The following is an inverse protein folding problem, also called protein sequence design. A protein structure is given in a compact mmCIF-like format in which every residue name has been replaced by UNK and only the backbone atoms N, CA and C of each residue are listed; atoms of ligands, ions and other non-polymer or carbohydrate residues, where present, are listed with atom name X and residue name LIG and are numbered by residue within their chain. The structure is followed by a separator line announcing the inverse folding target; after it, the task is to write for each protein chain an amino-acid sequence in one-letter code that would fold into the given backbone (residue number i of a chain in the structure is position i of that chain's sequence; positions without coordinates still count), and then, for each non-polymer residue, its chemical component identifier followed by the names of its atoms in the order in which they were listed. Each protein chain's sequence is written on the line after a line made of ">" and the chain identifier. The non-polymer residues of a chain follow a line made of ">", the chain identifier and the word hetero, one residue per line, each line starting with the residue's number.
data_IF_053037704518
#
_entry.id   IF_053037704518
#
_cell.length_a   1.000
_cell.length_b   1.000
_cell.length_c   1.000
_cell.angle_alpha   90.00
_cell.angle_beta   90.00
_cell.angle_gamma   90.00
#
_symmetry.space_group_name_H-M   'P 1'
#
loop_
_entity.id
_entity.type
_entity.pdbx_description
1 polymer ?
#
# COMPACT_ATOMS: atom_id res chain seq x y z
N UNK A 1 23.35 -12.13 10.45
CA UNK A 1 22.72 -12.79 9.61
C UNK A 1 21.79 -11.78 8.54
N UNK A 2 22.71 -12.31 7.00
CA UNK A 2 22.01 -11.17 6.06
C UNK A 2 20.65 -10.94 5.34
N UNK A 3 20.08 -9.76 5.70
CA UNK A 3 18.75 -9.50 5.19
C UNK A 3 18.34 -9.90 4.13
N UNK A 4 17.10 -10.38 3.72
CA UNK A 4 16.16 -10.86 2.46
C UNK A 4 16.04 -9.69 1.90
N UNK A 5 16.24 -9.78 0.30
CA UNK A 5 15.72 -8.34 -0.57
C UNK A 5 14.32 -8.55 -0.09
N UNK A 6 13.28 -6.90 -0.19
CA UNK A 6 12.06 -6.71 -0.98
C UNK A 6 12.15 -7.52 -2.20
N UNK A 7 11.04 -8.53 -2.31
CA UNK A 7 10.35 -8.49 -3.99
C UNK A 7 8.86 -8.18 -3.85
N UNK A 8 8.46 -7.97 -4.53
CA UNK A 8 6.79 -7.18 -5.35
C UNK A 8 6.96 -7.52 -7.22
N UNK A 9 6.24 -8.26 -7.34
CA UNK A 9 5.89 -8.39 -8.72
C UNK A 9 3.93 -8.44 -8.77
N UNK A 10 3.77 -7.89 -9.95
CA UNK A 10 2.37 -7.70 -10.56
C UNK A 10 2.41 -8.21 -11.71
N UNK A 11 1.08 -8.44 -12.67
CA UNK A 11 0.57 -9.14 -13.71
C UNK A 11 -0.44 -7.82 -13.97
N UNK A 12 -0.16 -7.08 -15.19
CA UNK A 12 -1.04 -5.88 -15.61
C UNK A 12 -1.11 -6.00 -17.16
N UNK A 13 -2.36 -5.86 -17.92
CA UNK A 13 -2.47 -5.42 -19.46
C UNK A 13 -1.92 -3.84 -19.76
N UNK A 14 -1.00 -3.72 -19.80
CA UNK A 14 -0.23 -2.34 -20.31
C UNK A 14 0.75 -2.54 -22.09
N UNK A 15 0.62 -1.75 -22.59
CA UNK A 15 1.45 -1.26 -23.85
C UNK A 15 3.27 -0.85 -22.57
N UNK A 16 4.09 -1.62 -22.96
CA UNK A 16 5.66 -1.40 -22.68
C UNK A 16 5.93 -0.55 -22.24
N UNK A 17 5.74 0.66 -23.55
CA UNK A 17 6.19 1.92 -23.50
C UNK A 17 5.61 3.25 -22.53
N UNK A 18 3.68 2.41 -22.56
CA UNK A 18 2.95 3.24 -21.61
C UNK A 18 3.66 2.99 -19.60
N UNK A 19 4.20 1.77 -19.51
CA UNK A 19 4.18 1.25 -18.40
C UNK A 19 5.62 2.09 -17.92
N UNK A 20 6.53 1.91 -18.91
CA UNK A 20 7.82 2.57 -18.83
C UNK A 20 7.86 4.41 -18.68
N UNK A 21 7.06 4.63 -19.13
CA UNK A 21 6.27 6.23 -19.56
C UNK A 21 5.64 6.65 -17.44
N UNK A 22 5.24 5.55 -17.35
CA UNK A 22 4.29 6.05 -15.56
C UNK A 22 5.66 5.42 -14.66
N UNK A 23 6.54 5.13 -14.94
CA UNK A 23 7.36 4.19 -13.78
C UNK A 23 8.54 5.27 -13.72
N UNK A 24 8.79 6.09 -15.19
CA UNK A 24 10.32 6.61 -15.27
C UNK A 24 10.17 8.45 -15.33
N UNK A 25 8.93 8.95 -15.30
CA UNK A 25 8.64 9.91 -15.65
C UNK A 25 8.45 10.16 -14.26
N UNK A 26 8.90 10.93 -13.71
CA UNK A 26 9.20 11.44 -12.09
C UNK A 26 7.61 12.40 -11.72
N UNK A 27 7.29 12.96 -12.78
CA UNK A 27 5.87 13.63 -12.28
C UNK A 27 5.13 12.55 -12.05
N UNK A 28 4.96 11.04 -13.14
CA UNK A 28 3.98 10.38 -12.89
C UNK A 28 4.17 9.11 -11.88
N UNK A 29 5.89 8.92 -11.92
CA UNK A 29 5.85 7.67 -10.93
C UNK A 29 5.96 8.80 -9.24
N UNK A 30 5.64 9.71 -8.57
CA UNK A 30 5.01 10.31 -7.62
C UNK A 30 3.68 10.42 -7.30
N UNK A 31 3.28 10.00 -8.34
CA UNK A 31 1.40 10.19 -8.52
C UNK A 31 0.69 8.57 -7.56
N UNK A 32 1.66 8.11 -7.90
CA UNK A 32 1.14 5.85 -7.88
C UNK A 32 1.86 5.51 -7.08
N UNK A 33 3.59 5.57 -6.50
CA UNK A 33 3.99 5.13 -5.71
C UNK A 33 4.29 6.28 -4.09
N UNK A 34 3.44 5.32 -3.32
CA UNK A 34 3.46 5.44 -1.65
C UNK A 34 4.43 6.02 -1.01
N UNK A 35 5.86 5.59 -1.48
CA UNK A 35 7.14 5.65 -0.97
C UNK A 35 7.43 6.85 -1.46
N UNK A 36 7.63 7.13 -1.79
CA UNK A 36 7.74 9.02 -2.34
C UNK A 36 6.71 9.78 -2.71
N UNK A 37 6.95 11.17 -1.68
CA UNK A 37 5.85 12.89 -2.04
C UNK A 37 6.46 12.89 -2.73
N UNK A 38 7.65 13.42 -3.48
CA UNK A 38 8.59 14.13 -4.20
C UNK A 38 9.17 13.61 -5.22
N UNK A 39 9.62 13.51 -6.32
CA UNK A 39 11.10 13.06 -7.49
C UNK A 39 11.42 14.61 -7.94
N UNK A 40 12.85 14.67 -7.74
CA UNK A 40 13.29 16.04 -8.87
C UNK A 40 14.45 15.50 -9.13
N UNK A 41 14.17 15.23 -10.76
CA UNK A 41 15.66 15.26 -11.57
C UNK A 41 16.81 15.67 -10.89
N UNK A 42 17.97 15.74 -10.96
CA UNK A 42 18.95 16.88 -11.15
C UNK A 42 19.44 16.78 -12.34
N UNK A 43 20.10 18.03 -12.54
CA UNK A 43 20.68 18.45 -14.00
C UNK A 43 21.83 17.24 -14.27
N UNK A 44 21.72 16.71 -15.42
CA UNK A 44 22.43 16.11 -15.93
C UNK A 44 23.48 16.52 -16.70
N UNK A 45 24.83 16.39 -16.84
CA UNK A 45 26.03 16.34 -17.90
C UNK A 45 25.75 15.63 -18.36
N UNK A 46 26.50 15.62 -19.93
CA UNK A 46 26.35 14.46 -21.22
C UNK A 46 27.65 13.33 -20.45
N UNK A 47 26.99 12.18 -20.92
CA UNK A 47 27.41 11.04 -20.05
C UNK A 47 27.79 10.46 -18.42
N UNK A 48 26.88 11.34 -18.13
CA UNK A 48 26.82 11.31 -16.23
C UNK A 48 25.69 10.49 -15.95
N UNK A 49 25.17 9.65 -15.24
CA UNK A 49 24.41 8.83 -14.55
C UNK A 49 23.23 10.11 -14.74
N UNK A 50 21.97 9.66 -14.43
CA UNK A 50 20.80 10.74 -14.13
C UNK A 50 20.52 10.12 -12.43
N UNK A 51 20.63 11.41 -11.51
CA UNK A 51 20.60 11.45 -10.51
C UNK A 51 19.40 12.19 -9.83
N UNK A 52 18.60 11.64 -8.61
CA UNK A 52 17.30 12.33 -8.66
C UNK A 52 17.46 12.55 -6.89
N UNK A 53 16.73 13.69 -6.32
CA UNK A 53 15.98 13.54 -5.34
C UNK A 53 14.67 13.05 -4.94
N UNK A 54 14.40 12.56 -3.72
CA UNK A 54 13.25 11.62 -3.38
C UNK A 54 13.09 12.67 -1.92
N UNK A 55 11.94 12.81 -1.68
CA UNK A 55 11.10 12.92 -0.37
C UNK A 55 10.29 12.03 -0.13
N UNK A 56 9.83 11.59 1.04
CA UNK A 56 8.77 10.56 1.72
C UNK A 56 8.09 11.74 2.54
N UNK A 57 7.04 12.02 3.01
CA UNK A 57 6.19 12.50 3.71
C UNK A 57 5.71 11.13 5.07
N UNK A 58 6.58 11.62 6.29
CA UNK A 58 5.89 10.11 7.09
C UNK A 58 4.58 10.74 8.33
N UNK A 59 4.40 12.05 7.66
CA UNK A 59 2.49 12.46 8.76
C UNK A 59 3.43 13.40 9.63
N UNK A 60 2.48 13.93 10.55
CA UNK A 60 3.15 15.50 11.24
C UNK A 60 3.88 16.22 10.78
N UNK A 61 3.86 16.43 9.15
CA UNK A 61 4.77 18.00 9.49
C UNK A 61 6.23 17.23 8.60
N UNK A 62 6.61 15.83 9.25
CA UNK A 62 8.00 15.17 8.79
C UNK A 62 8.18 14.52 7.61
N UNK A 63 9.60 15.15 6.90
CA UNK A 63 10.20 14.59 6.12
C UNK A 63 11.14 13.52 5.82
N UNK A 64 11.70 12.83 5.04
CA UNK A 64 12.92 12.17 5.43
C UNK A 64 12.89 12.32 3.53
N UNK A 65 14.46 12.81 3.38
CA UNK A 65 15.03 12.65 1.68
C UNK A 65 16.19 11.94 2.18
N UNK A 66 16.54 12.08 0.56
CA UNK A 66 17.48 11.26 0.10
C UNK A 66 17.73 11.44 -1.27
N UNK A 67 18.70 10.36 -1.99
CA UNK A 67 19.14 10.48 -3.28
C UNK A 67 19.21 9.17 -3.87
N UNK A 68 19.02 9.44 -5.36
CA UNK A 68 19.34 7.96 -6.13
C UNK A 68 20.34 8.38 -7.28
N UNK A 69 20.72 7.47 -7.78
CA UNK A 69 21.21 7.25 -9.16
C UNK A 69 20.39 6.58 -9.96
N UNK A 70 20.11 6.35 -11.44
CA UNK A 70 20.15 5.22 -12.02
C UNK A 70 21.41 4.67 -12.69
N UNK A 71 21.97 3.93 -12.04
CA UNK A 71 22.94 2.74 -12.29
C UNK A 71 22.99 2.26 -13.47
N UNK A 72 22.25 2.02 -14.64
CA UNK A 72 22.05 1.19 -15.91
C UNK A 72 20.66 1.26 -16.40
N UNK A 73 19.79 1.14 -17.46
CA UNK A 73 19.07 0.64 -18.49
C UNK A 73 19.44 0.08 -19.11
N UNK A 74 19.16 -1.54 -19.61
CA UNK A 74 19.14 -2.28 -20.18
C UNK A 74 17.51 -2.89 -20.78
N UNK A 75 17.56 -2.73 -22.16
CA UNK A 75 16.51 -2.99 -23.26
C UNK A 75 17.23 -4.08 -24.08
N UNK A 76 16.37 -5.11 -23.41
CA UNK A 76 16.73 -7.17 -24.27
C UNK A 76 15.67 -6.70 -25.34
N UNK A 77 15.82 -6.63 -26.67
CA UNK A 77 14.74 -6.46 -27.48
C UNK A 77 13.40 -6.21 -26.98
N UNK A 78 12.53 -6.50 -27.88
CA UNK A 78 10.99 -5.56 -27.63
C UNK A 78 10.39 -6.52 -26.29
N UNK A 79 10.82 -7.18 -25.94
CA UNK A 79 10.31 -8.19 -24.65
C UNK A 79 10.48 -7.95 -23.23
N UNK A 80 11.68 -7.32 -23.12
CA UNK A 80 12.15 -7.23 -21.56
C UNK A 80 13.17 -5.49 -21.46
N UNK A 81 12.56 -4.79 -20.57
CA UNK A 81 13.36 -4.04 -20.10
C UNK A 81 13.86 -3.89 -18.63
N UNK A 82 14.55 -3.49 -18.01
CA UNK A 82 15.29 -3.76 -16.68
C UNK A 82 15.94 -1.55 -16.58
N UNK A 83 15.61 -1.25 -15.11
CA UNK A 83 16.01 -0.38 -15.07
C UNK A 83 16.70 -0.78 -13.41
N UNK A 84 17.98 0.01 -12.96
CA UNK A 84 18.76 -0.65 -12.17
C UNK A 84 18.70 1.20 -11.53
N UNK A 85 18.98 1.21 -10.16
CA UNK A 85 19.14 2.31 -9.51
C UNK A 85 19.81 1.71 -8.09
N UNK A 86 21.11 2.74 -7.70
CA UNK A 86 21.23 3.39 -5.93
C UNK A 86 20.98 4.23 -5.75
N UNK A 87 20.19 4.33 -4.41
CA UNK A 87 19.61 5.02 -3.41
C UNK A 87 20.16 6.07 -1.93
N UNK A 88 20.39 6.04 -1.53
CA UNK A 88 20.51 6.69 0.04
C UNK A 88 19.84 7.54 0.66
N UNK A 89 20.34 7.89 2.10
CA UNK A 89 19.63 9.22 2.74
C UNK A 89 20.95 9.28 3.95
N UNK A 90 21.40 11.00 3.92
CA UNK A 90 21.78 10.83 5.17
C UNK A 90 21.05 11.66 6.14
N UNK A 91 20.09 11.96 5.83
CA UNK A 91 18.53 12.73 6.62
C UNK A 91 18.46 11.43 8.20
N UNK A 92 18.52 12.35 9.14
CA UNK A 92 18.86 11.92 10.36
C UNK A 92 17.35 11.22 10.89
N UNK A 93 16.26 11.03 10.35
CA UNK A 93 15.34 10.00 10.67
C UNK A 93 15.24 9.03 9.36
N UNK A 94 16.39 8.75 8.76
CA UNK A 94 16.16 7.17 7.47
C UNK A 94 16.62 6.30 8.54
N UNK A 95 15.99 5.35 8.18
CA UNK A 95 16.53 3.89 8.57
C UNK A 95 17.28 3.34 7.07
N UNK A 96 17.02 4.36 6.40
CA UNK A 96 17.90 3.41 5.09
C UNK A 96 19.36 4.44 5.08
N UNK A 97 20.31 3.73 5.23
CA UNK A 97 21.62 4.21 4.73
C UNK A 97 21.98 4.33 3.13
N UNK A 98 22.15 2.82 2.22
CA UNK A 98 22.10 3.18 1.09
C UNK A 98 21.39 1.63 0.84
N UNK A 99 21.12 1.77 -0.27
CA UNK A 99 20.33 0.69 -0.95
C UNK A 99 20.70 0.43 -2.60
N UNK A 100 20.16 -0.73 -3.11
CA UNK A 100 20.06 -1.05 -4.96
C UNK A 100 19.12 -1.44 -4.83
N UNK A 101 18.35 -1.66 -6.56
CA UNK A 101 17.28 -2.38 -6.40
C UNK A 101 17.52 -2.11 -7.71
N UNK A 102 16.18 -3.18 -8.70
CA UNK A 102 15.87 -2.73 -10.27
C UNK A 102 14.51 -3.18 -9.94
N UNK A 103 14.40 -2.43 -11.86
CA UNK A 103 13.19 -2.68 -11.78
C UNK A 103 12.72 -3.45 -13.41
N UNK A 104 11.59 -4.45 -13.67
CA UNK A 104 12.43 -5.39 -14.42
C UNK A 104 10.47 -5.80 -15.36
N UNK A 105 10.87 -5.08 -16.13
CA UNK A 105 9.54 -5.52 -17.29
C UNK A 105 9.75 -6.38 -18.13
N UNK A 106 8.81 -7.23 -18.53
CA UNK A 106 8.53 -8.64 -18.58
C UNK A 106 7.45 -8.71 -19.81
N UNK A 107 7.45 -8.21 -21.21
CA UNK A 107 6.55 -8.70 -21.71
C UNK A 107 6.08 -10.57 -21.98
N UNK A 108 4.46 -10.65 -21.65
CA UNK A 108 4.34 -11.92 -21.78
C UNK A 108 3.41 -12.44 -23.20
N UNK A 109 3.65 -13.21 -23.55
CA UNK A 109 2.83 -14.26 -24.79
C UNK A 109 1.42 -13.93 -24.92
N UNK A 110 0.77 -13.32 -24.06
CA UNK A 110 -0.33 -13.26 -23.41
C UNK A 110 -0.98 -11.58 -23.16
N UNK A 111 -0.34 -10.75 -24.00
CA UNK A 111 -0.48 -9.87 -24.16
C UNK A 111 -0.46 -8.56 -22.54
N UNK A 112 0.46 -9.71 -21.45
CA UNK A 112 0.24 -8.83 -20.23
C UNK A 112 1.71 -8.27 -20.19
N UNK A 113 1.96 -7.15 -18.89
CA UNK A 113 3.25 -7.06 -18.50
C UNK A 113 3.47 -7.80 -17.54
N UNK A 114 4.20 -8.67 -16.45
CA UNK A 114 5.24 -8.87 -15.49
C UNK A 114 5.64 -7.35 -15.25
N UNK A 115 5.31 -7.01 -13.91
CA UNK A 115 6.23 -5.67 -13.72
C UNK A 115 6.62 -6.03 -12.15
N UNK A 116 8.02 -6.02 -11.71
CA UNK A 116 8.63 -6.64 -10.93
C UNK A 116 9.52 -5.72 -10.30
N UNK A 117 9.90 -5.37 -8.84
CA UNK A 117 11.00 -4.76 -8.26
C UNK A 117 11.38 -5.58 -7.30
N UNK A 118 12.76 -5.96 -7.01
CA UNK A 118 13.68 -6.25 -6.02
C UNK A 118 14.51 -5.25 -5.74
N UNK A 119 14.76 -4.85 -4.39
CA UNK A 119 16.22 -4.11 -3.87
C UNK A 119 16.37 -4.12 -2.46
N UNK A 120 17.48 -4.52 -1.86
CA UNK A 120 17.86 -4.32 -1.01
C UNK A 120 18.38 -2.81 -0.51
N UNK A 121 18.86 -2.84 1.43
CA UNK A 121 18.96 -1.69 1.63
C UNK A 121 19.87 -2.19 2.60
N UNK A 122 21.07 -1.31 3.56
CA UNK A 122 22.03 -1.12 4.76
C UNK A 122 20.75 -0.30 6.08
N UNK A 123 20.89 -1.20 6.84
CA UNK A 123 19.77 0.05 7.87
C UNK A 123 20.87 0.78 8.62
N UNK A 124 20.32 1.78 9.20
CA UNK A 124 21.29 2.65 9.86
C UNK A 124 20.81 2.41 11.39
N UNK A 125 21.42 3.17 12.29
CA UNK A 125 21.40 3.05 13.70
C UNK A 125 21.62 1.48 14.16
N UNK A 126 22.63 0.74 13.72
CA UNK A 126 23.06 -0.70 14.25
C UNK A 126 22.25 -1.40 14.48
N UNK A 127 22.73 -2.02 15.98
CA UNK A 127 21.20 -2.92 16.32
C UNK A 127 19.80 -2.90 16.71
N UNK A 128 19.55 -1.58 16.97
CA UNK A 128 17.90 -1.22 17.08
C UNK A 128 17.32 -0.70 16.35
N UNK A 129 18.20 -0.45 15.08
CA UNK A 129 17.74 0.34 13.68
C UNK A 129 17.09 -1.05 13.01
N UNK A 130 18.15 -2.67 12.91
CA UNK A 130 18.18 -3.51 12.33
C UNK A 130 16.74 -3.98 13.10
N UNK A 131 16.67 -4.10 14.69
CA UNK A 131 15.15 -4.65 14.99
C UNK A 131 14.08 -3.88 14.43
N UNK A 132 14.11 -2.38 14.27
CA UNK A 132 12.71 -1.76 13.91
C UNK A 132 12.51 -1.49 12.34
N UNK A 133 13.64 -2.45 11.41
CA UNK A 133 13.54 -2.42 9.96
C UNK A 133 12.81 -3.88 10.02
N UNK A 134 13.43 -5.39 10.91
CA UNK A 134 12.71 -6.51 10.61
C UNK A 134 11.65 -6.77 11.12
N UNK A 135 10.89 -5.68 12.54
CA UNK A 135 9.58 -5.91 12.97
C UNK A 135 8.38 -4.83 12.48
N UNK A 136 9.17 -3.79 11.61
CA UNK A 136 7.85 -2.76 11.37
C UNK A 136 8.27 -2.01 10.28
N UNK A 137 9.62 -1.20 9.87
CA UNK A 137 9.86 -0.76 8.38
C UNK A 137 9.99 -1.23 7.35
N UNK A 138 10.90 -3.12 7.14
CA UNK A 138 10.65 -3.67 5.79
C UNK A 138 9.01 -4.28 5.64
N UNK A 139 8.80 -4.68 6.62
CA UNK A 139 7.07 -4.90 6.26
C UNK A 139 6.32 -4.09 5.62
N UNK A 140 6.32 -2.92 6.73
CA UNK A 140 5.69 -1.49 5.76
C UNK A 140 5.82 -1.11 4.75
N UNK A 141 6.95 -1.16 4.38
CA UNK A 141 7.85 -1.12 3.02
C UNK A 141 7.50 -1.67 1.88
N UNK A 142 7.39 -3.29 1.81
CA UNK A 142 7.35 -4.08 1.46
C UNK A 142 5.54 -4.09 1.20
N UNK A 143 4.83 -3.65 1.72
CA UNK A 143 3.54 -3.15 2.00
C UNK A 143 3.27 -1.91 0.91
N UNK A 144 3.77 -0.91 1.33
CA UNK A 144 3.84 0.51 0.67
C UNK A 144 4.10 -0.09 -0.79
N UNK A 145 5.22 -1.26 -1.57
CA UNK A 145 5.62 -1.13 -2.64
C UNK A 145 4.28 -2.10 -3.35
N UNK A 146 3.80 -3.11 -2.62
CA UNK A 146 2.82 -4.09 -3.26
C UNK A 146 1.59 -3.45 -3.68
N UNK A 147 0.99 -2.32 -2.26
CA UNK A 147 0.16 -1.67 -2.58
C UNK A 147 -0.12 -0.59 -4.30
N UNK A 148 1.68 0.53 -3.96
CA UNK A 148 1.87 1.45 -5.16
C UNK A 148 1.50 0.40 -6.55
N UNK A 149 2.13 -0.67 -6.59
CA UNK A 149 1.96 -1.40 -7.81
C UNK A 149 0.55 -1.80 -8.28
N UNK A 150 -0.25 -2.27 -7.11
CA UNK A 150 -1.75 -2.38 -7.97
C UNK A 150 -2.59 -0.94 -7.83
N UNK A 151 -2.06 0.37 -7.23
CA UNK A 151 -2.54 1.45 -7.75
C UNK A 151 -2.44 2.06 -8.92
N UNK A 152 -0.70 1.82 -9.44
CA UNK A 152 -0.60 2.02 -10.85
C UNK A 152 -1.24 1.07 -11.91
N UNK A 153 -1.44 -0.22 -11.45
CA UNK A 153 -2.29 -1.14 -12.09
C UNK A 153 -3.58 -0.69 -12.64
N UNK A 154 -4.25 -0.17 -11.60
CA UNK A 154 -5.67 0.39 -11.50
C UNK A 154 -5.86 1.78 -12.14
N UNK A 155 -4.64 2.22 -12.01
CA UNK A 155 -4.84 3.82 -13.28
C UNK A 155 -4.26 3.62 -14.52
N UNK A 156 -3.65 2.43 -15.02
CA UNK A 156 -3.19 2.18 -16.17
C UNK A 156 -4.22 1.34 -17.27
N UNK A 157 -5.07 0.13 -16.18
CA UNK A 157 -6.03 -0.89 -16.78
C UNK A 157 -7.41 0.07 -16.85
N UNK A 158 -7.75 0.63 -15.78
CA UNK A 158 -9.19 1.15 -14.79
C UNK A 158 -9.46 2.63 -15.17
N UNK A 159 -8.28 3.13 -15.45
CA UNK A 159 -8.18 4.98 -15.64
C UNK A 159 -8.69 5.38 -14.14
N UNK A 160 -8.37 4.46 -12.95
CA UNK A 160 -8.56 5.25 -11.43
C UNK A 160 -7.12 6.07 -11.23
N UNK A 161 -7.15 6.84 -10.99
CA UNK A 161 -6.10 7.95 -11.12
C UNK A 161 -5.41 7.44 -8.85
N UNK A 162 -4.55 7.50 -8.94
CA UNK A 162 -4.18 7.52 -7.36
C UNK A 162 -4.51 8.24 -6.63
N UNK A 163 -4.66 9.27 -6.70
CA UNK A 163 -5.34 10.38 -6.07
C UNK A 163 -6.33 10.21 -5.84
N UNK A 164 -7.11 9.22 -6.03
CA UNK A 164 -8.79 8.89 -5.89
C UNK A 164 -8.82 7.75 -4.88
N UNK A 165 -8.04 7.28 -5.65
CA UNK A 165 -7.65 5.53 -4.67
C UNK A 165 -7.10 5.80 -3.24
N UNK A 166 -6.28 6.80 -2.87
CA UNK A 166 -5.74 7.06 -1.36
C UNK A 166 -6.81 7.62 -0.85
N UNK A 167 -7.57 8.55 -1.48
CA UNK A 167 -8.52 9.46 -0.47
C UNK A 167 -9.25 8.70 0.02
N UNK A 168 -9.89 7.56 -1.28
CA UNK A 168 -10.72 6.54 -0.72
C UNK A 168 -10.59 5.32 0.24
N UNK A 169 -9.34 5.28 0.36
CA UNK A 169 -8.58 4.13 1.25
C UNK A 169 -8.64 5.05 2.42
N UNK A 170 -8.29 6.31 2.74
CA UNK A 170 -8.55 6.91 4.07
C UNK A 170 -10.17 7.39 4.34
N UNK A 171 -10.62 7.33 3.77
CA UNK A 171 -11.89 7.28 4.38
C UNK A 171 -12.50 6.24 5.20
N UNK A 172 -11.75 5.14 3.76
CA UNK A 172 -12.32 3.94 4.22
C UNK A 172 -11.87 3.11 5.58
N UNK A 173 -10.03 3.60 5.70
CA UNK A 173 -9.46 3.43 7.31
C UNK A 173 -10.89 4.18 8.41
N UNK A 174 -10.97 5.86 8.03
CA UNK A 174 -11.82 6.40 9.22
C UNK A 174 -13.28 5.69 9.07
N UNK A 175 -13.48 4.84 8.39
CA UNK A 175 -14.81 4.13 8.19
C UNK A 175 -15.04 2.73 9.36
N UNK A 176 -13.48 1.98 9.06
CA UNK A 176 -13.33 0.86 9.41
C UNK A 176 -12.92 1.31 11.31
N UNK A 177 -12.14 2.57 11.47
CA UNK A 177 -12.20 2.70 12.81
C UNK A 177 -12.96 3.19 13.54
N UNK A 178 -14.08 3.91 12.98
CA UNK A 178 -15.21 4.37 13.41
C UNK A 178 -15.84 3.39 13.89
N UNK A 179 -16.26 1.86 13.09
CA UNK A 179 -16.76 0.58 13.50
C UNK A 179 -16.21 0.10 14.55
N UNK A 180 -15.13 -0.30 14.71
CA UNK A 180 -14.02 -0.56 15.24
C UNK A 180 -14.50 -0.07 16.95
N UNK A 181 -14.07 1.04 16.60
CA UNK A 181 -14.54 1.92 18.29
C UNK A 181 -15.98 1.84 18.60
N UNK A 182 -17.28 2.04 17.74
CA UNK A 182 -18.41 1.13 18.42
C UNK A 182 -18.63 0.08 19.18
N UNK A 183 -18.41 -0.91 17.87
CA UNK A 183 -17.92 -2.13 18.23
C UNK A 183 -17.45 -2.57 19.69
N UNK A 184 -16.35 -1.67 20.24
CA UNK A 184 -15.80 -1.58 21.12
C UNK A 184 -16.45 -1.04 22.26
N UNK A 185 -17.35 0.41 22.13
CA UNK A 185 -17.87 1.16 23.34
C UNK A 185 -19.32 0.20 23.71
N UNK A 186 -19.86 -0.87 22.23
CA UNK A 186 -20.90 -1.78 22.60
C UNK A 186 -20.60 -2.78 23.89
N UNK A 187 -19.12 -3.75 23.36
CA UNK A 187 -18.75 -4.54 24.22
C UNK A 187 -18.14 -4.16 25.68
N UNK A 188 -17.55 -3.06 25.77
CA UNK A 188 -17.65 -2.49 27.36
C UNK A 188 -18.96 -2.16 27.65
N UNK A 189 -19.88 -2.03 27.75
CA UNK A 189 -20.98 -1.39 27.91
C UNK A 189 -21.85 -2.88 28.30
N UNK A 190 -21.65 -3.65 27.02
CA UNK A 190 -22.54 -4.94 26.86
C UNK A 190 -21.60 -5.71 27.88
N UNK A 191 -21.30 -5.89 28.91
CA UNK A 191 -20.31 -6.76 29.88
C UNK A 191 -20.88 -6.80 31.06
N UNK A 192 -21.48 -5.63 31.18
CA UNK A 192 -22.74 -5.03 32.23
C UNK A 192 -23.93 -6.35 32.27
N UNK A 193 -23.81 -6.41 30.81
CA UNK A 193 -25.65 -7.61 30.56
C UNK A 193 -25.33 -8.67 30.24
N UNK A 194 -23.95 -8.89 29.87
CA UNK A 194 -23.63 -10.15 29.54
C UNK A 194 -22.25 -10.25 28.79
N UNK A 195 -21.63 -11.16 29.66
CA UNK A 195 -19.82 -11.69 29.25
C UNK A 195 -19.75 -11.90 27.57
N UNK A 196 -21.13 -13.20 27.30
CA UNK A 196 -20.82 -13.59 25.97
C UNK A 196 -21.13 -12.20 24.84
N UNK A 197 -22.02 -11.36 25.26
CA UNK A 197 -22.02 -10.11 24.31
C UNK A 197 -21.23 -9.57 24.07
N UNK A 198 -20.69 -8.71 25.31
CA UNK A 198 -19.64 -8.13 25.12
C UNK A 198 -17.98 -8.82 24.44
N UNK A 199 -18.26 -9.87 24.70
CA UNK A 199 -16.75 -10.38 24.25
C UNK A 199 -16.68 -10.46 22.72
N UNK A 200 -18.52 -10.86 22.08
CA UNK A 200 -18.22 -11.23 21.06
C UNK A 200 -18.71 -9.81 20.38
N UNK A 201 -18.81 -8.58 20.71
CA UNK A 201 -18.66 -7.25 20.25
C UNK A 201 -17.40 -6.51 20.45
N UNK A 202 -16.54 -6.82 21.07
CA UNK A 202 -15.05 -6.80 20.97
C UNK A 202 -14.15 -7.37 20.09
N UNK A 203 -14.98 -8.56 19.96
CA UNK A 203 -13.94 -9.78 18.86
C UNK A 203 -14.74 -8.84 17.27
N UNK A 204 -15.99 -8.38 16.98
CA UNK A 204 -16.48 -7.46 16.38
C UNK A 204 -15.57 -6.43 15.78
N UNK A 205 -15.16 -5.63 17.12
CA UNK A 205 -14.23 -4.55 17.10
C UNK A 205 -13.33 -4.94 16.32
N UNK A 206 -12.49 -5.84 16.61
CA UNK A 206 -10.89 -6.68 16.12
C UNK A 206 -10.92 -6.93 14.98
N UNK A 207 -12.10 -7.71 14.55
CA UNK A 207 -12.58 -7.86 12.96
C UNK A 207 -11.95 -6.49 12.07
N UNK A 208 -12.55 -5.28 12.45
CA UNK A 208 -12.31 -3.89 11.67
C UNK A 208 -11.01 -3.48 11.51
N UNK A 209 -10.29 -3.77 12.46
CA UNK A 209 -8.36 -3.69 12.52
C UNK A 209 -8.00 -4.27 11.70
N UNK A 210 -8.41 -5.80 11.62
CA UNK A 210 -7.59 -6.61 10.69
C UNK A 210 -7.53 -6.63 9.73
N UNK A 211 -6.09 -6.52 8.67
CA UNK A 211 -6.57 -6.59 7.36
C UNK A 211 -6.58 -7.59 6.19
N UNK A 212 -8.02 -8.05 6.29
CA UNK A 212 -8.74 -9.36 6.05
C UNK A 212 -8.90 -9.51 4.34
N UNK A 213 -8.05 -10.48 3.88
CA UNK A 213 -8.24 -10.31 2.40
C UNK A 213 -10.04 -10.39 1.23
N UNK A 214 -10.98 -9.87 2.26
CA UNK A 214 -12.33 -10.36 1.53
C UNK A 214 -13.18 -9.60 2.73
N UNK A 215 -12.75 -8.44 2.87
CA UNK A 215 -12.96 -7.49 4.20
C UNK A 215 -15.15 -7.24 3.60
N UNK A 216 -15.23 -7.34 2.25
CA UNK A 216 -16.56 -7.00 2.08
C UNK A 216 -17.95 -7.96 2.71
N UNK A 217 -17.04 -9.59 3.12
CA UNK A 217 -17.82 -10.03 3.58
C UNK A 217 -18.45 -9.73 4.95
N UNK A 218 -17.48 -8.75 5.94
CA UNK A 218 -17.76 -8.38 7.30
C UNK A 218 -18.92 -7.16 6.97
N UNK A 219 -18.44 -6.35 6.07
CA UNK A 219 -19.21 -5.68 6.03
C UNK A 219 -20.85 -5.94 5.42
N UNK A 220 -20.67 -6.85 4.84
CA UNK A 220 -22.36 -7.22 4.34
C UNK A 220 -22.71 -7.93 5.40
N UNK A 221 -22.03 -8.81 6.13
CA UNK A 221 -22.33 -9.36 7.85
C UNK A 221 -22.48 -8.31 8.69
N UNK A 222 -21.87 -7.33 8.90
CA UNK A 222 -22.54 -6.34 9.55
C UNK A 222 -23.97 -5.62 8.97
N UNK A 223 -24.13 -5.40 7.81
CA UNK A 223 -25.07 -4.40 7.20
C UNK A 223 -26.45 -5.41 7.74
N UNK A 224 -26.26 -6.43 7.86
CA UNK A 224 -27.74 -7.57 7.43
C UNK A 224 -27.40 -7.29 9.10
N UNK A 225 -26.79 -7.45 10.45
CA UNK A 225 -27.19 -7.35 11.87
C UNK A 225 -27.82 -5.74 11.99
N UNK A 226 -27.24 -5.01 11.62
CA UNK A 226 -28.02 -3.38 12.01
C UNK A 226 -29.44 -3.41 11.23
N UNK A 227 -29.50 -3.95 9.68
CA UNK A 227 -30.97 -4.49 9.02
C UNK A 227 -32.04 -5.09 10.30
N UNK A 228 -31.12 -6.07 10.66
CA UNK A 228 -31.86 -6.68 11.94
C UNK A 228 -32.52 -6.05 12.83
N UNK A 229 -31.80 -5.24 13.23
CA UNK A 229 -32.07 -4.60 14.79
C UNK A 229 -32.74 -3.52 14.35
N UNK A 230 -32.62 -2.68 13.12
CA UNK A 230 -33.85 -1.87 12.61
C UNK A 230 -35.26 -2.07 12.50
N UNK A 231 -35.40 -3.77 12.29
CA UNK A 231 -37.02 -4.47 12.03
C UNK A 231 -36.95 -4.74 13.79
N UNK A 232 -36.11 -4.91 14.86
CA UNK A 232 -36.56 -5.15 16.27
C UNK A 232 -36.68 -3.75 17.05
N UNK A 233 -36.10 -2.94 17.04
CA UNK A 233 -35.47 -2.05 18.11
C UNK A 233 -35.94 -0.80 17.37
N UNK A 234 -36.38 0.34 18.79
CA UNK A 234 -36.76 1.55 18.87
C UNK A 234 -35.52 2.76 18.17
N UNK A 235 -34.28 2.09 17.63
CA UNK A 235 -33.48 3.45 17.38
C UNK A 235 -33.46 2.81 15.62
N UNK A 236 -34.77 2.92 15.15
CA UNK A 236 -34.59 2.40 13.19
C UNK A 236 -33.71 3.37 12.49
N UNK A 237 -33.78 4.50 12.93
CA UNK A 237 -33.40 5.73 12.15
C UNK A 237 -32.02 5.39 11.88
N UNK A 238 -31.06 4.78 13.54
CA UNK A 238 -29.91 4.97 13.37
C UNK A 238 -29.22 3.78 12.78
N UNK A 239 -30.30 2.55 12.91
CA UNK A 239 -29.87 1.47 12.79
C UNK A 239 -29.61 1.12 10.77
N UNK A 240 -30.57 1.82 10.47
CA UNK A 240 -30.63 1.96 9.13
C UNK A 240 -29.64 2.29 8.34
N UNK A 241 -29.18 3.79 9.16
CA UNK A 241 -27.83 4.54 9.03
C UNK A 241 -27.07 3.64 8.91
N UNK A 242 -26.76 2.86 9.79
CA UNK A 242 -25.53 2.37 10.34
C UNK A 242 -25.22 0.76 8.94
N UNK A 243 -26.36 0.22 8.68
CA UNK A 243 -26.61 -0.49 7.69
C UNK A 243 -26.26 0.05 6.21
N UNK A 244 -26.98 1.34 5.89
CA UNK A 244 -25.98 1.96 4.67
C UNK A 244 -25.05 2.28 4.53
N UNK A 245 -23.92 2.60 5.68
CA UNK A 245 -22.95 3.35 5.93
C UNK A 245 -21.68 1.87 5.59
N UNK A 246 -22.03 0.53 6.21
CA UNK A 246 -21.46 -0.90 6.20
C UNK A 246 -21.38 -1.16 4.74
N UNK A 247 -23.10 -1.13 4.24
CA UNK A 247 -22.73 -1.62 2.79
C UNK A 247 -22.48 -0.55 1.97
N UNK A 248 -22.04 0.58 1.94
CA UNK A 248 -21.54 1.30 1.36
C UNK A 248 -19.57 1.34 1.13
N UNK A 249 -19.23 1.16 2.85
CA UNK A 249 -17.71 0.62 2.85
C UNK A 249 -17.06 -0.56 2.50
N UNK A 250 -18.52 -1.93 2.20
CA UNK A 250 -18.06 -2.91 1.43
C UNK A 250 -17.82 -2.24 -0.11
N UNK A 251 -18.55 -1.77 -0.79
CA UNK A 251 -18.47 -1.92 -2.14
C UNK A 251 -17.19 -1.02 -2.27
N UNK A 252 -16.88 0.41 -0.89
CA UNK A 252 -15.86 0.90 -1.41
C UNK A 252 -14.39 0.00 -1.23
N UNK A 253 -14.42 -1.01 -0.53
CA UNK A 253 -13.29 -2.07 0.19
C UNK A 253 -13.00 -2.55 -1.33
N UNK A 254 -13.64 -3.54 -2.21
CA UNK A 254 -13.84 -4.17 -3.16
C UNK A 254 -12.94 -3.09 -4.79
N UNK A 255 -12.74 -1.59 -4.56
CA UNK A 255 -12.69 -0.40 -5.51
C UNK A 255 -10.98 -0.24 -4.88
N UNK A 256 -10.52 -0.84 -3.74
CA UNK A 256 -9.42 0.07 -3.28
C UNK A 256 -8.18 -0.77 -3.93
N UNK A 257 -6.66 -0.49 -4.11
CA UNK A 257 -6.28 -0.68 -4.27
C UNK A 257 -5.78 -2.22 -3.20
N UNK A 258 -5.27 -3.38 -3.51
CA UNK A 258 -5.32 -4.82 -2.49
C UNK A 258 -3.50 -5.29 -2.68
N UNK A 259 -2.58 -5.05 -1.88
CA UNK A 259 -1.49 -5.90 -1.55
C UNK A 259 -1.65 -6.74 -2.10
N UNK A 260 -2.57 -7.94 -2.13
CA UNK A 260 -3.03 -8.82 -2.35
C UNK A 260 -3.08 -9.77 -3.70
N UNK A 261 -3.26 -8.98 -4.65
CA UNK A 261 -2.75 -8.95 -5.86
C UNK A 261 -1.38 -9.13 -6.68
N UNK A 262 -0.44 -8.50 -5.80
CA UNK A 262 0.69 -8.80 -5.73
C UNK A 262 1.72 -10.04 -4.83
N UNK A 263 2.24 -10.56 -5.74
CA UNK A 263 3.30 -11.84 -5.10
C UNK A 263 4.22 -11.28 -4.65
N UNK A 264 4.50 -11.74 -3.13
CA UNK A 264 5.85 -11.44 -2.90
C UNK A 264 6.42 -12.51 -2.88
N UNK A 265 7.42 -13.13 -3.55
CA UNK A 265 8.05 -14.39 -3.49
C UNK A 265 9.01 -14.08 -2.03
N UNK A 266 8.80 -14.93 -1.04
CA UNK A 266 9.76 -15.51 -0.50
C UNK A 266 10.80 -16.27 -1.49
N UNK A 267 11.94 -15.82 -2.50
CA UNK A 267 12.58 -16.72 -2.36
C UNK A 267 13.46 -17.84 -1.23
N UNK A 268 13.36 -19.30 -1.59
CA UNK A 268 13.78 -20.13 -0.78
C UNK A 268 15.16 -20.23 -0.80
#
# INVERSE_FOLDING_TARGET
>A
MRQKPIYVEIEMRSDLDKLWEYTQNPSLHKEWDLRFSNITYLHKQPYEKQKFLYETRIGFGLKVSGTGETVGVINEGSSERVSSLAFGSDHPLSLIQHGSGYWKYIQQDNGKITFLTQYQYKTAYGMPGKWIDRLLFRPLLGWATAWSFDALRLWIEQNKHPKHTIRSAIVYVIICLFFSLFWFYQGFTGFETSIFAGTAEIGMGMLWLIPLKRKWIIHAGQACIFAGFAFVGSEILLSMLLCVCSAASGVLSLQLPSAWHTKRKRKK
#
